data_IF_013517517339
#
_entry.id   IF_013517517339
#
_cell.length_a   1.000
_cell.length_b   1.000
_cell.length_c   1.000
_cell.angle_alpha   90.00
_cell.angle_beta   90.00
_cell.angle_gamma   90.00
#
_symmetry.space_group_name_H-M   'P 1'
#
loop_
_entity.id
_entity.type
_entity.pdbx_description
1 polymer ?
#
# COMPACT_ATOMS: atom_id res chain seq x y z
N UNK A 1 -21.17 10.25 -18.85
CA UNK A 1 -21.56 9.72 -17.74
C UNK A 1 -20.35 10.26 -16.64
N UNK A 2 -20.34 11.20 -16.17
CA UNK A 2 -18.50 11.70 -16.08
C UNK A 2 -18.10 10.54 -14.85
N UNK A 3 -17.12 9.55 -14.46
CA UNK A 3 -17.05 8.32 -13.18
C UNK A 3 -15.81 9.45 -12.87
N UNK A 4 -16.32 10.47 -11.93
CA UNK A 4 -15.54 11.12 -10.83
C UNK A 4 -15.80 10.50 -9.04
N UNK A 5 -14.81 10.28 -8.53
CA UNK A 5 -14.95 10.26 -7.38
C UNK A 5 -15.20 8.31 -6.93
N UNK A 6 -15.68 6.96 -7.56
CA UNK A 6 -15.45 6.36 -6.75
C UNK A 6 -14.54 6.09 -6.08
N UNK A 7 -14.36 6.69 -4.73
CA UNK A 7 -13.42 6.26 -3.37
C UNK A 7 -13.35 4.76 -3.53
N UNK A 8 -11.78 4.64 -4.31
CA UNK A 8 -11.43 3.01 -4.06
C UNK A 8 -11.19 2.81 -2.60
N UNK A 9 -12.42 1.88 -2.00
CA UNK A 9 -11.94 1.55 -0.17
C UNK A 9 -11.69 0.16 -0.38
N UNK A 10 -11.19 -0.80 -1.43
CA UNK A 10 -10.58 -1.74 -1.44
C UNK A 10 -10.11 -2.27 -2.54
N UNK A 11 -9.23 -2.83 -2.61
CA UNK A 11 -8.37 -3.49 -3.97
C UNK A 11 -9.18 -4.56 -4.80
N UNK A 12 -9.93 -5.89 -4.24
CA UNK A 12 -10.65 -6.06 -4.41
C UNK A 12 -11.63 -6.28 -5.38
N UNK A 13 -12.35 -4.59 -5.35
CA UNK A 13 -13.31 -4.03 -6.88
C UNK A 13 -12.31 -3.55 -8.35
N UNK A 14 -11.21 -3.60 -7.85
CA UNK A 14 -10.39 -3.46 -9.30
C UNK A 14 -10.30 -4.32 -10.12
N UNK A 15 -11.20 -4.29 -11.29
CA UNK A 15 -11.61 -5.06 -11.93
C UNK A 15 -10.14 -4.68 -13.18
N UNK A 16 -9.85 -5.71 -13.46
CA UNK A 16 -8.79 -5.99 -14.53
C UNK A 16 -9.15 -5.89 -16.27
N UNK A 17 -9.25 -5.15 -16.46
CA UNK A 17 -9.87 -4.79 -18.03
C UNK A 17 -8.45 -4.69 -19.17
N UNK A 18 -8.77 -4.46 -20.43
CA UNK A 18 -7.53 -3.96 -21.38
C UNK A 18 -6.40 -5.18 -21.10
N UNK A 19 -5.09 -4.42 -21.49
CA UNK A 19 -4.14 -5.71 -21.16
C UNK A 19 -3.74 -5.74 -20.20
N UNK A 20 -2.84 -6.71 -19.93
CA UNK A 20 -2.21 -7.28 -18.96
C UNK A 20 -1.52 -5.96 -18.07
N UNK A 21 -0.46 -5.25 -19.01
CA UNK A 21 0.23 -3.74 -18.69
C UNK A 21 -0.97 -2.94 -17.58
N UNK A 22 -2.19 -2.68 -18.23
CA UNK A 22 -2.84 -1.68 -18.16
C UNK A 22 -3.67 -1.99 -17.09
N UNK A 23 -3.74 -3.61 -16.62
CA UNK A 23 -4.49 -4.25 -15.34
C UNK A 23 -3.28 -4.34 -14.85
N UNK A 24 -2.27 -3.75 -14.38
CA UNK A 24 -0.91 -3.59 -13.53
C UNK A 24 -0.81 -2.34 -13.13
N UNK A 25 -1.08 -1.62 -13.96
CA UNK A 25 -1.10 0.03 -13.93
C UNK A 25 -1.83 0.12 -12.87
N UNK A 26 -3.01 -0.05 -13.07
CA UNK A 26 -4.47 0.41 -12.95
C UNK A 26 -4.43 0.41 -11.21
N UNK A 27 -4.14 -1.46 -10.76
CA UNK A 27 -3.89 -2.18 -9.30
C UNK A 27 -2.90 -1.45 -9.13
N UNK A 28 -1.79 -1.08 -9.35
CA UNK A 28 -0.49 -0.50 -8.55
C UNK A 28 -1.53 1.13 -8.45
N UNK A 29 -1.59 1.42 -9.35
CA UNK A 29 -2.25 3.15 -8.56
C UNK A 29 -3.37 3.04 -7.66
N UNK A 30 -4.33 1.59 -7.74
CA UNK A 30 -5.05 1.84 -6.38
C UNK A 30 -4.59 1.31 -5.65
N UNK A 31 -3.47 0.33 -5.64
CA UNK A 31 -3.25 0.15 -4.27
C UNK A 31 -2.16 1.19 -3.69
N UNK A 32 -1.37 2.14 -4.17
CA UNK A 32 -0.72 3.18 -3.72
C UNK A 32 -1.65 4.38 -3.08
N UNK A 33 -3.34 4.59 -3.94
CA UNK A 33 -4.06 5.78 -3.30
C UNK A 33 -4.25 4.95 -1.92
N UNK A 34 -5.02 3.59 -1.59
CA UNK A 34 -5.74 3.37 -0.52
C UNK A 34 -4.40 3.51 0.70
N UNK A 35 -3.34 2.94 0.42
CA UNK A 35 -1.93 2.77 0.67
C UNK A 35 -1.55 4.11 2.00
N UNK A 36 -1.70 4.90 0.89
CA UNK A 36 -1.04 6.56 1.34
C UNK A 36 -2.79 7.33 2.32
N UNK A 37 -3.80 7.05 1.69
CA UNK A 37 -5.03 7.14 2.95
C UNK A 37 -4.76 6.10 4.00
N UNK A 38 -4.57 5.00 3.82
CA UNK A 38 -4.35 4.51 5.56
C UNK A 38 -3.14 4.91 6.20
N UNK A 39 -2.48 5.16 5.66
CA UNK A 39 -1.11 5.71 5.86
C UNK A 39 -1.18 7.15 6.94
N UNK A 40 -1.99 8.06 6.38
CA UNK A 40 -3.07 9.23 6.88
C UNK A 40 -3.53 8.84 7.98
N UNK A 41 -4.75 8.12 7.67
CA UNK A 41 -6.37 7.72 8.79
C UNK A 41 -5.50 6.75 10.21
N UNK A 42 -4.48 6.13 9.88
CA UNK A 42 -3.73 5.48 10.98
C UNK A 42 -2.70 6.05 11.81
N UNK A 43 -2.15 7.53 11.05
CA UNK A 43 -1.36 8.70 11.87
C UNK A 43 -2.25 9.42 12.61
N UNK A 44 -3.91 9.62 12.10
CA UNK A 44 -4.73 10.87 12.59
C UNK A 44 -5.29 9.83 13.70
N UNK A 45 -5.55 8.68 13.87
CA UNK A 45 -6.05 7.71 14.36
C UNK A 45 -5.42 7.18 15.64
N UNK A 46 -3.87 7.03 15.92
CA UNK A 46 -2.93 7.45 16.89
C UNK A 46 -3.10 8.28 17.41
N UNK A 47 -2.95 9.32 16.75
CA UNK A 47 -2.82 10.67 18.26
C UNK A 47 -4.54 11.10 18.58
N UNK A 48 -5.71 10.70 18.11
CA UNK A 48 -6.73 10.98 18.47
C UNK A 48 -7.22 10.25 19.94
N UNK A 49 -6.39 9.02 19.62
CA UNK A 49 -6.38 7.74 20.83
C UNK A 49 -5.85 8.27 22.16
N UNK A 50 -4.46 8.72 21.47
CA UNK A 50 -3.60 9.07 22.59
C UNK A 50 -4.26 10.36 23.43
N UNK A 51 -4.95 11.15 22.65
CA UNK A 51 -5.43 12.02 22.94
C UNK A 51 -7.03 11.93 23.71
N UNK A 52 -7.46 10.96 23.35
CA UNK A 52 -9.17 10.71 24.07
C UNK A 52 -8.72 10.02 25.30
N UNK A 53 -7.82 9.19 25.17
CA UNK A 53 -7.58 8.38 26.21
C UNK A 53 -6.58 8.95 27.55
N UNK A 54 -6.32 9.62 27.00
CA UNK A 54 -5.44 11.07 28.16
C UNK A 54 -6.66 11.87 28.71
N UNK A 55 -7.87 12.31 28.21
CA UNK A 55 -8.74 13.32 28.61
C UNK A 55 -9.52 12.51 28.90
N UNK A 56 -9.62 11.66 29.13
CA UNK A 56 -10.65 10.68 30.24
C UNK A 56 -10.66 10.51 31.38
N UNK A 57 -11.17 12.08 32.04
CA UNK A 57 -11.16 12.55 33.49
C UNK A 57 -12.71 11.00 34.37
N UNK A 58 -11.40 9.89 35.10
CA UNK A 58 -12.57 9.11 35.97
C UNK A 58 -11.55 8.45 36.73
N UNK A 59 -12.20 9.09 38.44
CA UNK A 59 -11.97 8.68 39.33
C UNK A 59 -12.04 7.45 39.80
N UNK A 60 -11.45 6.63 40.22
CA UNK A 60 -11.05 5.71 41.02
C UNK A 60 -9.50 5.54 41.06
N UNK A 61 -8.78 5.73 42.30
CA UNK A 61 -7.65 5.32 42.85
C UNK A 61 -6.16 5.32 41.19
N UNK A 62 -5.90 6.07 41.71
CA UNK A 62 -4.27 6.35 40.46
C UNK A 62 -3.96 5.01 39.55
N UNK A 63 -4.01 4.23 39.74
CA UNK A 63 -3.70 2.81 39.53
C UNK A 63 -4.45 3.17 38.09
N UNK A 64 -5.82 3.30 37.93
CA UNK A 64 -6.75 2.97 36.62
C UNK A 64 -6.30 4.19 35.62
N UNK A 65 -5.42 5.70 35.83
CA UNK A 65 -4.57 6.60 35.20
C UNK A 65 -3.31 5.76 34.87
N UNK A 66 -2.49 4.59 35.24
CA UNK A 66 -1.31 4.54 34.75
C UNK A 66 -2.01 3.18 33.77
N UNK A 67 -2.66 2.15 34.03
CA UNK A 67 -3.28 1.50 33.20
C UNK A 67 -3.76 2.22 31.75
N UNK A 68 -4.66 2.80 31.98
CA UNK A 68 -5.17 3.97 30.70
C UNK A 68 -3.69 4.34 30.18
N UNK A 69 -3.07 4.81 30.06
CA UNK A 69 -1.90 5.37 29.47
C UNK A 69 -0.76 4.64 28.81
N UNK A 70 -1.49 3.25 29.70
CA UNK A 70 -0.33 1.60 29.17
C UNK A 70 -1.20 1.63 28.18
N UNK A 71 -2.65 1.02 28.09
CA UNK A 71 -3.28 0.95 27.11
C UNK A 71 -3.67 1.20 25.59
N UNK A 72 -3.45 3.41 26.26
CA UNK A 72 -3.20 4.35 25.30
C UNK A 72 -1.95 4.18 24.05
N UNK A 73 -0.54 4.31 25.20
CA UNK A 73 0.59 3.66 24.31
C UNK A 73 1.13 2.57 23.70
N UNK A 74 -0.18 1.45 24.05
CA UNK A 74 0.10 0.47 23.15
C UNK A 74 -0.59 0.19 22.00
N UNK A 75 -2.08 0.87 21.95
CA UNK A 75 -2.49 0.91 21.18
C UNK A 75 -1.99 1.97 20.02
N UNK A 76 -1.93 3.25 19.88
CA UNK A 76 -0.82 4.23 19.40
C UNK A 76 -0.11 3.27 18.56
N UNK A 77 1.07 2.60 19.59
CA UNK A 77 1.55 1.76 18.81
C UNK A 77 1.68 0.71 17.52
N UNK A 78 0.33 0.64 17.82
CA UNK A 78 0.23 -0.83 17.11
C UNK A 78 -0.58 0.24 15.86
N UNK A 79 -0.96 1.36 15.96
CA UNK A 79 -1.47 2.31 14.40
C UNK A 79 -0.15 2.89 14.01
N UNK A 80 0.52 2.90 14.80
CA UNK A 80 1.72 3.77 14.21
C UNK A 80 2.70 2.60 13.48
N UNK A 81 2.65 0.94 13.70
CA UNK A 81 3.08 0.05 13.44
C UNK A 81 2.06 -0.45 11.66
N UNK A 82 0.57 -0.12 11.85
CA UNK A 82 0.22 -0.26 10.54
C UNK A 82 0.16 1.06 9.88
N UNK A 83 0.56 2.10 10.44
CA UNK A 83 1.05 2.80 9.65
C UNK A 83 2.21 3.08 8.64
N UNK A 84 2.95 2.71 8.81
CA UNK A 84 4.76 1.96 8.48
C UNK A 84 4.18 1.17 7.88
N UNK A 85 3.40 -0.30 8.45
CA UNK A 85 3.46 -0.66 6.74
C UNK A 85 2.50 -0.68 5.77
N UNK A 86 1.29 0.40 5.90
CA UNK A 86 0.80 1.33 4.76
C UNK A 86 1.59 1.92 4.15
N UNK A 87 2.33 2.84 4.40
CA UNK A 87 3.47 3.44 3.95
C UNK A 87 4.94 3.16 2.65
N UNK A 88 4.92 1.78 3.33
CA UNK A 88 5.84 0.86 2.38
C UNK A 88 5.22 -0.41 1.87
N UNK A 89 4.10 -0.28 1.88
CA UNK A 89 3.04 -0.90 1.15
C UNK A 89 3.14 0.43 -0.21
N UNK A 90 3.00 1.72 -0.20
CA UNK A 90 2.81 2.55 -1.40
C UNK A 90 4.26 2.45 -1.99
N UNK A 91 5.23 2.34 -1.25
CA UNK A 91 6.60 2.46 -2.03
C UNK A 91 6.54 1.10 -2.57
N UNK A 92 6.24 -0.21 -2.30
CA UNK A 92 5.69 -1.50 -3.03
C UNK A 92 5.12 -1.35 -4.31
N UNK A 93 4.20 -1.16 -4.45
CA UNK A 93 3.25 -0.22 -5.30
C UNK A 93 4.06 0.32 -6.62
N UNK A 94 4.72 1.16 -6.13
CA UNK A 94 6.08 1.80 -7.22
C UNK A 94 6.42 1.18 -8.13
N UNK A 95 7.15 0.59 -7.40
CA UNK A 95 8.01 -1.22 -7.85
C UNK A 95 7.53 -2.55 -8.25
N UNK A 96 6.07 -1.84 -7.71
CA UNK A 96 5.62 -3.83 -8.69
C UNK A 96 4.97 -3.35 -9.69
N UNK A 97 5.29 -2.13 -10.46
CA UNK A 97 4.78 -1.71 -11.67
C UNK A 97 6.04 -1.74 -12.97
N UNK A 98 7.31 -1.06 -12.09
CA UNK A 98 8.58 -1.02 -12.85
C UNK A 98 9.15 -2.25 -12.76
N UNK A 99 8.95 -3.38 -11.78
CA UNK A 99 9.38 -4.67 -11.74
C UNK A 99 8.75 -5.28 -12.84
N UNK A 100 7.53 -5.17 -13.16
CA UNK A 100 6.45 -5.64 -13.94
C UNK A 100 6.56 -4.53 -15.63
N UNK A 101 7.20 -4.05 -15.93
CA UNK A 101 7.23 -3.28 -17.22
C UNK A 101 8.84 -4.03 -17.75
N UNK A 102 9.85 -4.26 -16.52
CA UNK A 102 11.11 -4.46 -16.93
C UNK A 102 11.00 -6.17 -17.12
N UNK A 103 10.08 -6.70 -16.99
CA UNK A 103 10.19 -7.65 -16.66
C UNK A 103 9.55 -8.36 -18.48
N UNK A 104 8.58 -7.60 -18.12
CA UNK A 104 7.43 -7.77 -19.30
C UNK A 104 7.19 -7.76 -20.57
N UNK A 105 7.37 -5.92 -20.60
CA UNK A 105 7.41 -5.19 -21.62
C UNK A 105 8.34 -4.81 -22.11
N UNK A 106 9.91 -5.03 -21.91
CA UNK A 106 10.87 -4.66 -22.18
C UNK A 106 11.58 -5.65 -23.03
N UNK A 107 11.67 -6.57 -22.12
CA UNK A 107 11.92 -8.29 -23.04
C UNK A 107 10.68 -8.41 -23.99
N UNK A 108 9.91 -7.97 -24.85
CA UNK A 108 9.23 -8.68 -25.17
C UNK A 108 9.04 -9.06 -26.79
N UNK A 109 9.86 -7.90 -27.76
CA UNK A 109 9.82 -8.08 -28.99
C UNK A 109 11.01 -8.03 -29.67
N UNK A 110 12.18 -7.46 -29.49
CA UNK A 110 13.45 -7.52 -29.72
C UNK A 110 14.62 -8.11 -29.17
N UNK A 111 14.98 -8.54 -27.80
CA UNK A 111 15.54 -9.37 -27.37
C UNK A 111 14.96 -10.91 -27.55
N UNK A 112 13.93 -11.15 -28.29
CA UNK A 112 13.32 -12.27 -28.37
C UNK A 112 14.21 -12.67 -29.95
N UNK A 113 14.20 -12.08 -30.62
CA UNK A 113 14.67 -11.70 -32.19
C UNK A 113 15.97 -11.98 -31.85
N UNK A 114 16.77 -11.40 -31.17
CA UNK A 114 17.83 -11.32 -30.72
C UNK A 114 19.03 -12.07 -30.43
N UNK A 115 17.74 -13.19 -29.81
CA UNK A 115 18.67 -14.65 -28.66
C UNK A 115 18.36 -15.59 -29.81
N UNK A 116 17.14 -15.58 -30.71
CA UNK A 116 17.27 -16.32 -31.32
C UNK A 116 18.42 -16.16 -32.33
N UNK A 117 18.59 -15.29 -33.17
CA UNK A 117 19.96 -14.88 -34.04
C UNK A 117 21.05 -15.34 -33.71
N UNK A 118 21.36 -15.30 -32.43
CA UNK A 118 22.57 -15.84 -31.41
C UNK A 118 22.75 -17.44 -31.09
N UNK A 119 21.68 -18.01 -31.21
CA UNK A 119 21.45 -19.49 -31.23
C UNK A 119 21.90 -20.00 -32.73
N UNK A 120 21.49 -19.50 -33.63
CA UNK A 120 21.99 -20.19 -35.26
C UNK A 120 23.22 -19.88 -35.44
N UNK A 121 23.70 -18.99 -34.80
CA UNK A 121 25.43 -18.19 -35.40
C UNK A 121 26.04 -19.21 -34.14
N UNK A 122 25.77 -20.11 -33.22
CA UNK A 122 26.94 -20.77 -32.45
C UNK A 122 26.91 -22.04 -33.22
N UNK A 123 25.52 -22.55 -33.84
CA UNK A 123 26.15 -24.28 -34.23
C UNK A 123 26.28 -24.37 -35.34
N UNK A 124 26.89 -23.00 -35.96
CA UNK A 124 28.12 -23.56 -37.14
C UNK A 124 29.52 -23.15 -36.66
#
# INVERSE_FOLDING_TARGET
MSSRDRRIGELARVEFTGSMGEAIGHYSAALRTISRRWDTELGLASADVRAALVSIRGSWLGLDKAARRLRARRVARRLRRAQSLASALADRADRFRVQYARQFLVMSADEAKDRTRKLDRSGE
#
